data_IF_378430807895
#
_entry.id   IF_378430807895
#
_cell.length_a   1.000
_cell.length_b   1.000
_cell.length_c   1.000
_cell.angle_alpha   90.00
_cell.angle_beta   90.00
_cell.angle_gamma   90.00
#
_symmetry.space_group_name_H-M   'P 1'
#
loop_
_entity.id
_entity.type
_entity.pdbx_description
1 polymer ?
#
# COMPACT_ATOMS: atom_id res chain seq x y z
N UNK A 1 11.11 10.58 8.07
CA UNK A 1 9.91 11.99 8.00
C UNK A 1 10.87 12.89 6.92
N UNK A 2 9.85 13.49 6.74
CA UNK A 2 10.16 14.69 5.47
C UNK A 2 9.96 16.13 5.40
N UNK A 3 10.64 16.84 5.46
CA UNK A 3 9.90 18.34 5.52
C UNK A 3 9.51 18.87 3.54
N UNK A 4 10.51 18.13 2.74
CA UNK A 4 9.98 18.57 1.45
C UNK A 4 9.64 17.19 0.58
N UNK A 5 9.43 16.57 0.99
CA UNK A 5 8.86 15.58 0.72
C UNK A 5 9.98 14.65 -0.56
N UNK A 6 11.47 15.30 -0.47
CA UNK A 6 12.34 14.88 -1.32
C UNK A 6 13.28 14.00 -0.77
N UNK A 7 13.90 14.41 0.84
CA UNK A 7 14.71 13.80 1.70
C UNK A 7 14.23 13.64 2.58
N UNK A 8 14.84 12.54 3.01
CA UNK A 8 14.33 11.09 4.04
C UNK A 8 14.63 10.91 4.95
N UNK A 9 14.46 11.53 6.58
CA UNK A 9 15.31 10.97 7.71
C UNK A 9 14.60 9.70 8.35
N UNK A 10 14.97 8.36 8.72
CA UNK A 10 15.11 7.86 9.81
C UNK A 10 14.34 8.32 11.07
N UNK A 11 13.39 7.96 11.85
CA UNK A 11 13.03 8.15 12.59
C UNK A 11 13.17 6.04 13.71
N UNK A 12 14.54 6.38 14.50
CA UNK A 12 14.21 4.62 15.06
C UNK A 12 13.69 4.20 15.96
N UNK A 13 13.88 2.78 15.75
CA UNK A 13 12.77 2.31 16.42
C UNK A 13 11.64 0.92 15.90
N UNK A 14 10.96 0.54 16.35
CA UNK A 14 9.99 -0.41 16.19
C UNK A 14 8.29 -0.10 16.75
N UNK A 15 7.57 0.49 15.93
CA UNK A 15 6.67 1.75 15.95
C UNK A 15 5.39 0.75 16.53
N UNK A 16 5.48 0.00 15.61
CA UNK A 16 4.43 -1.12 15.79
C UNK A 16 4.45 -2.72 15.32
N UNK A 17 4.96 -3.52 16.13
CA UNK A 17 5.76 -5.39 15.85
C UNK A 17 5.01 -6.01 15.56
N UNK A 18 4.87 -6.70 14.33
CA UNK A 18 3.43 -7.24 13.35
C UNK A 18 3.37 -8.44 14.51
N UNK A 19 2.05 -9.09 14.62
CA UNK A 19 1.60 -9.96 15.24
C UNK A 19 0.45 -10.89 14.80
N UNK A 20 0.59 -10.56 13.78
CA UNK A 20 -0.91 -11.40 12.86
C UNK A 20 -0.46 -12.19 11.87
N UNK A 21 -0.80 -12.97 11.53
CA UNK A 21 -0.68 -13.99 10.40
C UNK A 21 0.66 -15.24 10.29
N UNK A 22 0.44 -16.15 9.58
CA UNK A 22 1.39 -17.14 9.42
C UNK A 22 2.98 -16.99 9.63
N UNK A 23 3.03 -15.70 8.78
CA UNK A 23 4.58 -15.16 9.02
C UNK A 23 4.95 -13.89 9.41
N UNK A 24 3.55 -13.80 10.72
CA UNK A 24 3.72 -12.45 11.41
C UNK A 24 4.48 -11.22 10.46
N UNK A 25 4.39 -11.06 9.34
CA UNK A 25 4.78 -9.84 8.39
C UNK A 25 4.58 -8.59 9.01
N UNK A 26 4.86 -7.46 8.79
CA UNK A 26 4.80 -6.53 8.05
C UNK A 26 5.41 -5.92 6.70
N UNK A 27 4.58 -6.19 5.72
CA UNK A 27 5.16 -5.81 4.40
C UNK A 27 4.34 -4.58 3.85
N UNK A 28 4.53 -4.46 2.96
CA UNK A 28 3.63 -3.30 2.08
C UNK A 28 2.92 -2.44 2.93
N UNK A 29 2.83 -1.98 3.66
CA UNK A 29 2.03 -1.22 4.93
C UNK A 29 1.94 0.18 4.00
N UNK A 30 0.08 0.36 3.75
CA UNK A 30 -0.42 1.45 3.40
C UNK A 30 -1.04 1.80 4.43
N UNK A 31 -0.81 3.89 4.92
CA UNK A 31 -1.78 4.13 5.55
C UNK A 31 -2.62 5.49 5.33
N UNK A 32 -3.74 5.68 6.06
CA UNK A 32 -4.17 7.08 5.48
C UNK A 32 -4.90 7.75 6.86
N UNK A 33 -4.81 8.88 6.74
CA UNK A 33 -5.24 9.73 7.97
C UNK A 33 -6.68 10.35 7.55
N UNK A 34 -7.68 10.06 8.58
CA UNK A 34 -8.90 10.51 8.26
C UNK A 34 -8.81 12.27 9.09
N UNK A 35 -10.35 12.82 8.40
CA UNK A 35 -10.60 13.97 9.19
C UNK A 35 -10.55 14.06 10.55
N UNK A 36 -10.89 13.16 11.29
CA UNK A 36 -11.16 13.25 13.24
C UNK A 36 -9.74 13.01 13.40
N UNK A 37 -8.26 12.85 12.78
CA UNK A 37 -7.01 12.76 12.71
C UNK A 37 -6.33 10.97 13.39
N UNK A 38 -7.70 10.08 12.94
CA UNK A 38 -6.89 8.76 13.35
C UNK A 38 -6.19 8.58 12.23
N UNK A 39 -5.15 7.49 12.08
CA UNK A 39 -4.27 6.99 11.46
C UNK A 39 -4.49 5.65 11.25
N UNK A 40 -5.30 5.11 10.22
CA UNK A 40 -5.64 3.64 9.92
C UNK A 40 -4.53 3.16 8.89
N UNK A 41 -3.96 1.94 8.87
CA UNK A 41 -2.72 1.52 8.86
C UNK A 41 -3.44 -0.01 8.37
N UNK A 42 -2.89 -0.49 7.07
CA UNK A 42 -3.38 -2.30 6.76
C UNK A 42 -1.63 -2.79 6.12
N UNK A 43 -1.48 -3.89 6.27
CA UNK A 43 -0.39 -4.20 5.56
C UNK A 43 -0.77 -6.32 5.25
N UNK A 44 0.54 -6.45 4.49
CA UNK A 44 0.42 -7.75 4.32
C UNK A 44 0.93 -8.47 5.82
N UNK A 45 0.55 -9.67 5.83
CA UNK A 45 0.76 -10.29 7.29
C UNK A 45 1.79 -11.55 6.77
N UNK A 46 1.69 -12.06 5.42
CA UNK A 46 2.23 -13.52 5.01
C UNK A 46 2.43 -13.44 3.69
N UNK A 47 3.52 -14.42 3.11
CA UNK A 47 4.33 -14.33 1.72
C UNK A 47 2.88 -15.32 1.32
N UNK A 48 2.32 -16.23 1.88
CA UNK A 48 1.06 -16.98 1.10
C UNK A 48 0.11 -17.67 2.84
N UNK A 49 -0.89 -18.26 2.06
CA UNK A 49 -1.66 -18.62 2.69
C UNK A 49 -2.57 -18.17 3.93
N UNK A 50 -2.21 -16.60 4.18
CA UNK A 50 -3.66 -15.96 5.15
C UNK A 50 -4.53 -15.38 3.97
N UNK A 51 -5.44 -15.57 4.10
CA UNK A 51 -6.87 -15.07 3.37
C UNK A 51 -7.70 -13.49 3.75
N UNK A 52 -6.41 -12.59 4.52
CA UNK A 52 -6.92 -11.28 4.67
C UNK A 52 -5.55 -10.80 4.50
N UNK A 53 -5.99 -9.53 5.49
CA UNK A 53 -4.66 -8.54 5.70
C UNK A 53 -4.53 -7.69 7.35
N UNK A 54 -3.61 -7.36 7.44
CA UNK A 54 -3.77 -6.79 8.98
C UNK A 54 -4.07 -5.51 8.80
N UNK A 55 -5.27 -5.10 10.12
CA UNK A 55 -5.46 -3.59 9.83
C UNK A 55 -4.90 -3.42 11.61
N UNK A 56 -4.60 -2.18 11.92
CA UNK A 56 -4.43 -1.11 13.15
C UNK A 56 -4.91 0.45 13.00
N UNK A 57 -4.73 0.74 14.09
CA UNK A 57 -5.28 2.10 13.98
C UNK A 57 -4.53 3.15 15.24
N UNK A 58 -4.29 3.88 14.97
CA UNK A 58 -3.10 4.87 16.11
C UNK A 58 -3.89 6.94 15.70
N UNK A 59 -3.97 7.55 17.00
CA UNK A 59 -4.11 8.56 17.20
C UNK A 59 -2.63 9.58 17.14
N UNK A 60 -1.52 9.04 17.18
CA UNK A 60 -0.37 9.82 17.15
C UNK A 60 0.86 9.25 17.26
N UNK A 61 0.82 7.50 16.28
CA UNK A 61 1.66 7.04 15.64
C UNK A 61 2.46 6.13 16.48
N UNK A 62 2.05 6.61 18.06
CA UNK A 62 3.06 6.27 18.91
C UNK A 62 2.26 5.01 19.60
N UNK A 63 1.21 5.05 20.22
CA UNK A 63 0.12 4.18 20.42
C UNK A 63 -0.98 3.71 19.38
N UNK A 64 -0.69 2.33 19.34
CA UNK A 64 -2.36 1.53 18.29
C UNK A 64 -2.67 0.95 19.36
N UNK A 65 -3.63 0.43 17.97
CA UNK A 65 -4.79 -0.03 18.43
C UNK A 65 -4.05 -2.03 18.55
N UNK A 66 -5.12 -2.82 19.40
CA UNK A 66 -5.08 -4.33 18.86
C UNK A 66 -5.04 -4.43 17.74
N UNK A 67 -3.96 -5.16 17.13
CA UNK A 67 -4.30 -5.57 15.54
C UNK A 67 -5.33 -6.68 15.22
N UNK A 68 -6.10 -6.47 13.92
CA UNK A 68 -6.83 -7.26 13.21
C UNK A 68 -6.46 -8.12 12.30
N UNK A 69 -7.04 -9.05 12.35
CA UNK A 69 -6.75 -9.82 10.75
C UNK A 69 -8.35 -9.24 9.91
N UNK A 70 -8.70 -8.57 9.24
CA UNK A 70 -9.28 -8.70 8.03
C UNK A 70 -9.71 -9.82 7.14
N UNK A 71 -10.33 -10.82 7.17
CA UNK A 71 -10.59 -11.79 6.14
C UNK A 71 -11.34 -11.57 5.17
N UNK A 72 -10.64 -11.16 3.63
CA UNK A 72 -11.32 -10.61 2.60
C UNK A 72 -11.31 -11.60 1.58
N UNK A 73 -10.91 -12.94 1.63
CA UNK A 73 -10.70 -13.90 0.97
C UNK A 73 -11.32 -15.09 1.57
N UNK A 74 -12.23 -15.42 2.53
CA UNK A 74 -12.27 -16.51 3.15
C UNK A 74 -13.75 -17.03 2.38
N UNK A 75 -14.26 -16.55 1.12
CA UNK A 75 -15.30 -17.04 0.56
C UNK A 75 -14.50 -18.01 -0.91
N UNK A 76 -13.28 -17.26 -1.16
CA UNK A 76 -11.97 -17.97 -1.82
C UNK A 76 -11.04 -19.09 -1.44
N UNK A 77 -11.45 -19.97 -1.03
CA UNK A 77 -10.03 -20.74 -0.23
C UNK A 77 -9.06 -21.46 -0.83
N UNK A 78 -9.06 -21.25 -2.16
CA UNK A 78 -7.73 -21.83 -2.80
C UNK A 78 -6.91 -20.35 -2.79
N UNK A 79 -7.44 -18.96 -3.22
CA UNK A 79 -6.28 -17.86 -2.81
C UNK A 79 -5.08 -18.25 -2.19
N UNK A 80 -3.80 -18.26 -3.01
CA UNK A 80 -2.50 -18.22 -2.18
C UNK A 80 -2.56 -16.97 -1.27
N UNK A 81 -2.99 -15.89 -1.55
CA UNK A 81 -2.20 -14.67 -0.72
C UNK A 81 -2.92 -13.34 -0.88
N UNK A 82 -2.90 -12.86 0.01
CA UNK A 82 -3.81 -11.38 -0.02
C UNK A 82 -2.19 -10.23 -0.29
N UNK A 83 -1.75 -9.55 -1.08
CA UNK A 83 -0.56 -8.82 -0.80
C UNK A 83 -1.08 -7.20 -1.03
N UNK A 84 0.21 -6.10 -0.72
CA UNK A 84 0.06 -4.92 -0.94
C UNK A 84 -1.45 -4.48 -0.43
N UNK A 85 -1.91 -4.54 0.40
CA UNK A 85 -3.18 -4.11 0.44
C UNK A 85 -3.15 -2.20 0.67
N UNK A 86 -4.05 -1.74 -0.22
CA UNK A 86 -3.65 -0.17 -0.06
C UNK A 86 -4.85 0.53 0.14
N UNK A 87 -4.65 1.24 1.10
CA UNK A 87 -6.05 1.97 1.47
C UNK A 87 -6.40 3.02 1.40
N UNK A 88 -7.50 3.40 0.72
CA UNK A 88 -8.08 4.77 0.49
C UNK A 88 -9.52 4.95 1.42
N UNK A 89 -9.22 6.59 1.49
CA UNK A 89 -10.75 7.18 2.48
C UNK A 89 -11.39 8.05 1.60
N UNK A 90 -12.57 7.70 1.29
CA UNK A 90 -13.58 8.07 0.02
C UNK A 90 -14.23 9.02 1.40
N UNK A 91 -13.54 10.29 1.36
CA UNK A 91 -13.68 11.38 1.81
C UNK A 91 -16.03 12.06 1.28
N UNK A 92 -16.02 11.41 0.44
CA UNK A 92 -17.67 11.91 -0.64
C UNK A 92 -18.54 10.72 0.61
N UNK A 93 -18.16 9.37 0.48
CA UNK A 93 -19.16 8.43 1.14
C UNK A 93 -18.79 8.43 2.48
N UNK A 94 -18.14 8.80 3.25
CA UNK A 94 -17.00 8.69 4.71
C UNK A 94 -17.35 7.30 4.58
N UNK A 95 -16.22 6.69 3.53
CA UNK A 95 -15.69 4.89 3.94
C UNK A 95 -14.44 4.72 3.62
N UNK A 96 -13.96 3.58 4.18
CA UNK A 96 -12.59 3.25 3.47
C UNK A 96 -13.00 2.05 2.13
N UNK A 97 -12.05 2.12 1.30
CA UNK A 97 -11.54 1.33 0.31
C UNK A 97 -10.57 0.77 0.43
N UNK A 98 -10.32 -0.49 0.55
CA UNK A 98 -9.05 -1.27 0.38
C UNK A 98 -9.09 -1.58 -0.81
N UNK A 99 -7.88 -1.80 -1.56
CA UNK A 99 -7.68 -2.22 -2.83
C UNK A 99 -6.51 -3.66 -2.06
N UNK A 100 -6.34 -4.70 -3.14
CA UNK A 100 -5.02 -5.60 -2.71
C UNK A 100 -5.02 -6.89 -3.77
N UNK A 101 -3.91 -7.26 -4.57
CA UNK A 101 -3.75 -8.33 -5.05
C UNK A 101 -3.23 -9.60 -4.26
N UNK A 102 -4.60 -10.35 -5.32
CA UNK A 102 -4.74 -12.05 -5.10
C UNK A 102 -4.41 -12.46 -6.19
N UNK A 103 -3.68 -13.73 -5.98
CA UNK A 103 -3.74 -15.22 -7.21
C UNK A 103 -4.75 -16.08 -6.14
N UNK A 104 -6.09 -16.49 -7.15
CA UNK A 104 -6.58 -17.42 -7.30
C UNK A 104 -6.13 -18.58 -7.94
N UNK A 105 -5.81 -19.57 -8.09
CA UNK A 105 -5.48 -20.42 -9.15
C UNK A 105 -6.78 -21.16 -10.35
N UNK A 106 -6.07 -20.91 -11.40
CA UNK A 106 -7.58 -21.54 -12.31
C UNK A 106 -8.71 -20.59 -12.48
N UNK A 107 -8.51 -19.17 -12.16
CA UNK A 107 -9.51 -18.96 -12.09
C UNK A 107 -9.69 -17.43 -13.82
N UNK A 108 -8.52 -16.91 -13.44
CA UNK A 108 -8.47 -16.06 -14.91
C UNK A 108 -7.02 -16.69 -15.60
N UNK A 109 -7.45 -16.55 -17.30
CA UNK A 109 -6.81 -16.99 -17.93
C UNK A 109 -5.29 -16.08 -17.66
N UNK A 110 -4.49 -17.48 -17.94
CA UNK A 110 -2.74 -16.48 -17.70
C UNK A 110 -1.97 -16.19 -18.71
N UNK A 111 -1.17 -15.17 -18.89
CA UNK A 111 -0.31 -14.38 -19.69
C UNK A 111 1.12 -15.40 -19.71
N UNK A 112 2.28 -14.46 -19.58
CA UNK A 112 3.38 -15.01 -19.52
C UNK A 112 3.82 -15.80 -18.29
N UNK A 113 3.08 -14.68 -17.10
CA UNK A 113 3.36 -15.55 -15.95
C UNK A 113 2.72 -16.81 -15.57
N UNK A 114 3.40 -17.51 -14.34
CA UNK A 114 3.22 -18.60 -13.71
C UNK A 114 2.11 -18.76 -13.02
N UNK A 115 1.06 -19.89 -13.20
CA UNK A 115 -0.42 -20.39 -12.66
C UNK A 115 0.03 -19.14 -11.20
N UNK A 116 0.68 -19.60 -10.75
CA UNK A 116 0.47 -19.54 -8.73
C UNK A 116 1.12 -17.42 -8.54
N UNK A 117 1.51 -16.88 -9.35
CA UNK A 117 2.13 -15.61 -10.01
C UNK A 117 0.90 -14.93 -10.61
N UNK A 118 -0.48 -15.30 -10.74
CA UNK A 118 -1.43 -14.63 -11.92
C UNK A 118 -2.50 -13.62 -10.81
N UNK A 119 -2.05 -13.05 -10.36
CA UNK A 119 -2.83 -11.77 -9.56
C UNK A 119 -3.76 -11.19 -10.27
N UNK A 120 -4.82 -10.52 -9.71
CA UNK A 120 -5.80 -9.62 -9.96
C UNK A 120 -6.09 -8.67 -8.90
N UNK A 121 -6.65 -6.96 -9.30
CA UNK A 121 -6.64 -6.42 -8.01
C UNK A 121 -8.32 -6.79 -7.43
N UNK A 122 -8.19 -6.87 -6.48
CA UNK A 122 -9.73 -6.82 -5.18
C UNK A 122 -9.79 -5.89 -4.57
N UNK A 123 -10.62 -5.53 -4.06
CA UNK A 123 -11.64 -4.70 -2.90
C UNK A 123 -12.40 -5.02 -1.97
N UNK A 124 -12.20 -3.81 -0.91
CA UNK A 124 -13.52 -3.99 -0.22
C UNK A 124 -14.03 -3.06 -0.01
N UNK A 125 -15.24 -2.66 0.56
CA UNK A 125 -15.03 -0.94 1.29
C UNK A 125 -16.01 -1.36 2.86
N UNK A 126 -15.54 -0.34 3.67
CA UNK A 126 -15.79 -0.30 5.01
C UNK A 126 -16.63 0.79 5.92
N UNK A 127 -16.52 0.83 6.76
CA UNK A 127 -16.69 2.22 7.88
C UNK A 127 -16.17 2.18 8.86
N UNK A 128 -15.94 1.20 9.53
CA UNK A 128 -15.43 0.48 10.71
C UNK A 128 -14.44 -0.44 11.24
N UNK A 129 -14.06 -1.19 10.12
CA UNK A 129 -13.16 -2.30 9.97
C UNK A 129 -13.99 -3.49 10.59
N UNK A 130 -14.80 -2.99 10.87
CA UNK A 130 -15.82 -4.37 11.99
C UNK A 130 -16.44 -4.91 10.74
N UNK A 131 -17.20 -4.21 10.19
CA UNK A 131 -18.20 -4.94 8.89
C UNK A 131 -17.64 -4.19 7.46
N UNK A 132 -17.26 -5.29 6.69
CA UNK A 132 -16.57 -5.23 5.56
C UNK A 132 -17.28 -6.02 4.52
N UNK A 133 -17.37 -5.18 3.37
CA UNK A 133 -18.35 -6.21 1.93
C UNK A 133 -17.64 -6.94 1.90
N UNK A 134 -18.52 -7.29 0.35
CA UNK A 134 -17.65 -9.00 0.48
C UNK A 134 -16.40 -8.69 -0.80
N UNK A 135 -15.14 -9.56 -0.75
CA UNK A 135 -14.65 -8.85 -2.02
C UNK A 135 -15.16 -8.80 -3.33
N UNK A 136 -14.79 -8.02 -4.08
CA UNK A 136 -15.29 -7.93 -5.30
C UNK A 136 -13.72 -7.83 -6.60
N UNK A 137 -13.61 -8.24 -7.73
CA UNK A 137 -13.11 -7.97 -8.78
C UNK A 137 -12.70 -6.30 -8.74
N UNK A 138 -11.47 -5.85 -9.15
CA UNK A 138 -11.79 -4.18 -9.05
C UNK A 138 -11.32 -3.99 -10.53
N UNK A 139 -10.08 -5.10 -10.88
CA UNK A 139 -9.58 -4.56 -12.50
C UNK A 139 -8.92 -5.83 -12.86
N UNK A 140 -9.09 -6.42 -13.51
CA UNK A 140 -8.61 -7.78 -14.54
C UNK A 140 -7.92 -6.96 -16.33
N UNK A 141 -6.93 -7.01 -16.49
CA UNK A 141 -5.85 -6.07 -17.50
C UNK A 141 -5.96 -7.35 -18.48
N UNK A 142 -5.94 -8.66 -18.32
CA UNK A 142 -5.40 -9.95 -18.49
C UNK A 142 -4.21 -10.34 -18.47
N UNK A 143 -3.61 -9.80 -17.71
CA UNK A 143 -2.12 -10.14 -17.10
C UNK A 143 -2.14 -9.76 -15.44
N UNK A 144 -0.77 -10.97 -14.82
CA UNK A 144 -0.34 -10.21 -13.21
C UNK A 144 -0.19 -8.69 -13.14
N UNK A 145 -0.97 -8.03 -12.04
CA UNK A 145 -0.97 -6.87 -11.87
C UNK A 145 -0.98 -7.16 -10.15
N UNK A 146 -0.45 -6.19 -9.61
CA UNK A 146 -0.12 -5.94 -8.31
C UNK A 146 -0.14 -4.41 -7.70
N UNK A 147 0.80 -4.56 -6.44
CA UNK A 147 0.71 -2.96 -5.91
C UNK A 147 0.42 -1.92 -6.23
N UNK A 148 -1.08 -1.79 -6.10
CA UNK A 148 -2.21 -0.52 -6.56
C UNK A 148 -2.21 0.53 -5.48
N UNK A 149 -1.59 1.64 -6.25
CA UNK A 149 -1.92 2.87 -5.49
C UNK A 149 -2.99 3.76 -5.76
N UNK A 150 -4.41 4.46 -5.45
CA UNK A 150 -5.24 5.01 -5.63
C UNK A 150 -5.23 6.80 -5.38
N UNK A 151 -5.09 7.62 -6.92
CA UNK A 151 -4.94 8.60 -6.10
C UNK A 151 -6.04 10.11 -6.68
N UNK A 152 -6.88 10.81 -5.89
CA UNK A 152 -8.33 11.27 -5.97
C UNK A 152 -7.19 12.93 -6.78
N UNK A 153 -7.32 12.81 -7.82
CA UNK A 153 -7.15 14.01 -8.39
C UNK A 153 -8.19 15.39 -8.13
N UNK A 154 -9.16 14.87 -8.31
CA UNK A 154 -10.76 15.64 -8.10
C UNK A 154 -11.67 15.18 -7.84
N UNK A 155 -12.75 15.65 -7.60
CA UNK A 155 -14.27 14.72 -7.11
C UNK A 155 -14.21 14.14 -8.74
N UNK A 156 -14.83 13.12 -8.18
CA UNK A 156 -15.02 12.24 -9.58
C UNK A 156 -13.61 11.35 -10.66
N UNK A 157 -12.61 12.48 -10.40
CA UNK A 157 -11.66 12.46 -10.97
C UNK A 157 -10.72 11.48 -10.26
N UNK A 158 -10.00 10.22 -10.50
CA UNK A 158 -9.29 9.06 -9.43
C UNK A 158 -8.37 8.34 -10.92
N UNK A 159 -7.31 8.28 -10.16
CA UNK A 159 -5.98 7.37 -11.20
C UNK A 159 -5.47 6.54 -10.61
N UNK A 160 -5.46 4.84 -10.93
CA UNK A 160 -4.99 3.69 -10.00
C UNK A 160 -3.34 3.95 -10.89
N UNK A 161 -2.39 3.68 -10.48
CA UNK A 161 -1.19 3.30 -10.30
C UNK A 161 -1.35 2.06 -9.93
N UNK A 162 -1.17 0.68 -11.17
CA UNK A 162 -0.84 -0.30 -10.92
C UNK A 162 0.96 -0.69 -10.99
N UNK A 163 1.19 -1.76 -10.59
CA UNK A 163 2.63 -2.60 -11.19
C UNK A 163 2.03 -3.81 -12.68
N UNK A 164 2.77 -3.78 -13.56
CA UNK A 164 2.86 -4.91 -14.75
C UNK A 164 3.83 -6.07 -13.55
N UNK A 165 3.30 -7.17 -13.16
CA UNK A 165 4.26 -8.37 -12.82
C UNK A 165 4.70 -9.09 -13.31
N UNK A 166 3.90 -9.45 -14.30
CA UNK A 166 4.85 -10.41 -15.52
C UNK A 166 6.14 -10.23 -15.90
N UNK A 167 6.62 -8.87 -16.31
CA UNK A 167 8.09 -8.71 -16.42
C UNK A 167 8.40 -7.33 -15.04
N UNK A 168 9.37 -8.12 -14.21
CA UNK A 168 10.30 -7.70 -13.27
C UNK A 168 10.68 -6.58 -13.69
N UNK A 169 11.06 -6.36 -14.97
CA UNK A 169 11.89 -5.27 -15.77
C UNK A 169 11.10 -4.11 -16.15
N UNK A 170 10.00 -3.93 -16.15
CA UNK A 170 9.52 -2.96 -16.33
C UNK A 170 9.21 -1.87 -15.42
N UNK A 171 9.81 -1.02 -15.56
CA UNK A 171 9.72 0.27 -14.44
C UNK A 171 8.63 1.00 -14.88
N UNK A 172 7.51 1.20 -14.20
CA UNK A 172 6.59 2.47 -14.28
C UNK A 172 7.35 3.84 -14.38
N UNK A 173 6.57 4.97 -15.41
CA UNK A 173 7.24 6.31 -15.58
C UNK A 173 6.46 7.08 -15.07
N UNK A 174 6.34 7.86 -14.40
CA UNK A 174 5.34 8.73 -13.82
C UNK A 174 5.90 10.27 -13.66
N UNK A 175 5.58 11.25 -13.89
CA UNK A 175 6.56 12.61 -14.04
C UNK A 175 5.37 13.89 -13.18
N UNK A 176 5.66 14.67 -13.18
CA UNK A 176 5.99 16.56 -12.76
C UNK A 176 4.78 17.30 -11.58
N UNK A 177 4.13 16.84 -11.34
CA UNK A 177 3.69 17.51 -9.78
C UNK A 177 3.02 16.44 -8.99
N UNK A 178 3.03 14.81 -9.25
CA UNK A 178 3.09 13.85 -8.31
C UNK A 178 4.10 13.32 -8.30
N UNK A 179 5.11 12.61 -6.98
CA UNK A 179 6.08 12.43 -6.66
C UNK A 179 5.46 10.82 -6.48
N UNK A 180 6.26 9.75 -7.15
CA UNK A 180 5.65 8.30 -7.38
C UNK A 180 7.43 7.52 -7.16
N UNK A 181 7.28 7.26 -5.79
CA UNK A 181 8.27 6.50 -4.75
C UNK A 181 8.05 5.00 -5.54
N UNK A 182 8.79 4.27 -6.20
CA UNK A 182 9.24 2.91 -5.96
C UNK A 182 9.99 2.29 -5.89
N UNK A 183 10.21 1.18 -5.12
CA UNK A 183 11.37 -0.11 -4.85
C UNK A 183 11.74 -0.76 -6.37
N UNK A 184 13.34 -0.62 -6.39
CA UNK A 184 13.54 -1.67 -7.29
C UNK A 184 14.18 -2.63 -6.39
N UNK A 185 13.29 -3.39 -6.39
CA UNK A 185 13.55 -4.73 -5.45
C UNK A 185 14.73 -5.43 -5.34
N UNK A 186 15.14 -5.94 -6.44
CA UNK A 186 16.38 -6.97 -6.69
C UNK A 186 17.40 -5.86 -6.73
N UNK A 187 17.57 -4.44 -7.02
CA UNK A 187 19.12 -3.59 -6.80
C UNK A 187 18.69 -3.21 -5.37
N UNK A 188 17.76 -3.20 -4.50
CA UNK A 188 17.66 -2.87 -3.31
C UNK A 188 17.60 -1.67 -3.07
N UNK A 189 17.13 -0.39 -3.68
CA UNK A 189 17.05 1.32 -3.75
C UNK A 189 15.78 1.47 -4.32
N UNK A 190 15.64 2.48 -3.64
CA UNK A 190 14.15 3.00 -4.35
C UNK A 190 14.34 4.41 -5.79
N UNK A 191 13.39 4.15 -5.98
CA UNK A 191 13.40 5.01 -7.38
C UNK A 191 12.25 5.95 -7.38
N UNK A 192 12.07 7.02 -7.78
CA UNK A 192 11.60 8.41 -8.25
C UNK A 192 11.38 8.78 -9.35
N UNK A 193 9.80 9.03 -9.45
CA UNK A 193 9.67 9.74 -10.84
C UNK A 193 8.63 11.00 -10.52
N UNK A 194 8.33 11.85 -11.74
CA UNK A 194 7.58 13.07 -11.35
C UNK A 194 6.93 13.00 -12.44
N UNK A 195 5.39 13.67 -12.27
CA UNK A 195 4.09 13.80 -12.98
C UNK A 195 3.30 14.97 -12.98
N UNK A 196 2.65 15.41 -13.98
CA UNK A 196 2.00 16.75 -14.45
C UNK A 196 0.37 15.67 -14.46
N UNK A 197 0.48 14.88 -15.36
CA UNK A 197 -0.50 14.47 -16.21
C UNK A 197 -0.60 12.93 -16.22
N UNK A 198 0.08 11.94 -15.28
CA UNK A 198 0.06 10.81 -15.23
C UNK A 198 0.41 9.83 -16.78
N UNK A 199 0.73 10.46 -18.14
CA UNK A 199 1.29 10.31 -19.44
C UNK A 199 2.56 10.42 -19.90
N UNK A 200 3.09 11.73 -19.06
CA UNK A 200 4.67 12.26 -19.60
C UNK A 200 5.05 11.87 -18.17
N UNK A 201 6.51 11.43 -18.09
CA UNK A 201 7.26 10.90 -16.62
C UNK A 201 8.41 11.37 -17.19
N UNK A 202 9.46 11.84 -16.03
CA UNK A 202 10.63 12.22 -15.59
C UNK A 202 11.33 11.35 -14.76
N UNK A 203 12.21 10.75 -14.48
CA UNK A 203 13.01 10.11 -13.76
C UNK A 203 13.87 10.95 -12.65
N UNK A 204 13.35 10.90 -11.46
CA UNK A 204 14.17 11.85 -10.35
C UNK A 204 14.84 11.35 -9.57
N UNK A 205 15.05 10.13 -9.90
CA UNK A 205 15.67 8.81 -8.78
C UNK A 205 16.75 9.59 -7.97
N UNK A 206 17.81 10.86 -9.03
CA UNK A 206 18.81 11.25 -8.04
C UNK A 206 18.52 12.69 -7.34
N UNK A 207 17.42 12.72 -7.82
CA UNK A 207 17.10 13.93 -6.53
C UNK A 207 16.61 13.80 -5.19
N UNK A 208 16.34 11.96 -5.08
CA UNK A 208 15.40 12.18 -3.94
C UNK A 208 16.74 11.11 -3.16
N UNK A 209 16.42 11.51 -2.05
CA UNK A 209 17.12 10.59 -0.81
C UNK A 209 16.42 10.15 0.58
N UNK A 210 16.29 8.56 0.27
CA UNK A 210 16.02 7.68 1.80
C UNK A 210 16.80 6.89 2.14
N UNK A 211 16.43 6.65 3.57
CA UNK A 211 18.21 5.80 4.50
C UNK A 211 17.74 4.77 3.78
N UNK A 212 18.75 3.80 3.81
CA UNK A 212 19.10 2.85 3.30
C UNK A 212 18.53 1.63 4.61
N UNK A 213 17.97 0.59 3.79
CA UNK A 213 17.64 -0.67 4.34
C UNK A 213 15.76 -0.73 4.32
N UNK A 214 15.12 0.74 3.92
CA UNK A 214 13.87 0.69 4.02
C UNK A 214 13.44 0.07 2.67
N UNK A 215 12.20 -0.36 2.97
CA UNK A 215 11.70 -1.32 1.36
C UNK A 215 9.76 -0.73 2.07
N UNK A 216 9.36 -1.01 0.69
CA UNK A 216 7.55 -0.77 0.83
C UNK A 216 7.32 0.27 1.91
N UNK A 217 6.23 1.45 1.17
CA UNK A 217 5.76 2.20 2.10
C UNK A 217 4.66 2.84 1.89
N UNK A 218 4.25 3.74 2.51
CA UNK A 218 3.29 4.73 2.34
C UNK A 218 3.59 6.28 2.61
N UNK A 219 3.82 7.29 1.76
CA UNK A 219 4.01 8.34 1.89
C UNK A 219 2.47 9.53 2.28
N UNK A 220 2.45 10.00 3.72
CA UNK A 220 1.10 10.72 4.12
C UNK A 220 1.42 11.78 4.57
N UNK A 221 0.93 12.69 5.09
CA UNK A 221 1.06 13.53 5.53
C UNK A 221 0.83 13.83 6.92
N UNK A 222 1.37 14.27 7.98
CA UNK A 222 1.45 14.54 8.99
C UNK A 222 1.32 15.90 10.07
N UNK A 223 1.03 16.39 11.09
CA UNK A 223 1.43 17.31 11.58
C UNK A 223 2.69 17.30 12.49
N UNK A 224 3.36 18.62 12.49
CA UNK A 224 4.22 18.76 13.07
C UNK A 224 4.32 18.15 13.98
N UNK A 225 3.67 18.28 14.88
CA UNK A 225 3.51 18.13 16.59
C UNK A 225 3.78 16.26 17.12
N UNK A 226 3.38 15.56 15.50
CA UNK A 226 3.18 14.42 15.38
C UNK A 226 4.63 13.71 15.37
N UNK A 227 5.32 14.45 14.72
CA UNK A 227 7.11 14.14 13.91
C UNK A 227 7.65 14.70 15.31
N UNK A 228 7.61 15.94 16.06
CA UNK A 228 8.20 15.97 17.11
C UNK A 228 8.17 14.86 18.26
N UNK A 229 6.76 14.70 18.55
CA UNK A 229 6.56 13.18 19.64
C UNK A 229 7.16 12.07 19.40
N UNK A 230 7.42 11.96 17.91
CA UNK A 230 8.07 10.19 17.72
C UNK A 230 9.62 11.13 17.87
N UNK A 231 10.16 11.91 17.80
CA UNK A 231 11.33 12.03 17.84
C UNK A 231 11.93 12.23 19.13
N UNK A 232 11.16 12.79 19.85
CA UNK A 232 11.56 12.75 21.74
C UNK A 232 11.44 11.65 22.37
N UNK A 233 10.15 10.44 21.80
CA UNK A 233 10.16 9.18 22.19
C UNK A 233 10.81 8.21 22.38
N UNK A 234 11.98 8.47 21.64
CA UNK A 234 13.38 7.79 21.31
C UNK A 234 14.63 8.24 22.05
N UNK A 235 14.56 9.36 22.64
CA UNK A 235 15.89 9.83 23.55
C UNK A 235 15.81 9.32 25.14
#
# INVERSE_FOLDING_TARGET
YSEDGIHWDSIPGVWLKPELGQHQLMRDPSMVRTPDGTYHLVWTTSWKGDLGFGYAHSKDLIHWSEQQMIPVMADEPTTINVWAPEIFYDDENDQFMVVWASCVPGRFKKGIEEENNNHRLYYITTKDFKTVSKAKLLYDPGFSTIDAVIVKRAKNDYVMVLKDNTRPERNLKVGDDYLIYFDVYKKKIYGAMRTKDFRNFTDVTEEVSIPVGHKHGTIFTAPESVVKALLEEKK
#
